data_IF_016975651669
#
_entry.id   IF_016975651669
#
_cell.length_a   1.000
_cell.length_b   1.000
_cell.length_c   1.000
_cell.angle_alpha   90.00
_cell.angle_beta   90.00
_cell.angle_gamma   90.00
#
_symmetry.space_group_name_H-M   'P 1'
#
loop_
_entity.id
_entity.type
_entity.pdbx_description
1 polymer ?
#
# COMPACT_ATOMS: atom_id res chain seq x y z
N UNK A 1 -28.32 10.23 2.06
CA UNK A 1 -28.09 8.72 0.86
C UNK A 1 -27.09 7.72 2.15
N UNK A 2 -27.07 6.55 1.29
CA UNK A 2 -26.87 5.33 2.22
C UNK A 2 -25.31 5.90 2.59
N UNK A 3 -24.86 5.19 3.72
CA UNK A 3 -23.59 5.20 4.15
C UNK A 3 -23.33 4.06 3.38
N UNK A 4 -21.68 3.78 2.99
CA UNK A 4 -20.92 3.02 2.38
C UNK A 4 -20.34 1.94 3.33
N UNK A 5 -20.85 0.36 3.39
CA UNK A 5 -20.47 -0.38 4.43
C UNK A 5 -18.88 -0.66 3.64
N UNK A 6 -18.03 -0.80 4.62
CA UNK A 6 -16.82 -0.68 4.71
C UNK A 6 -16.21 -1.74 5.89
N UNK A 7 -14.86 -2.41 4.88
CA UNK A 7 -14.55 -3.42 5.88
C UNK A 7 -12.93 -3.07 5.59
N UNK A 8 -12.12 -3.31 7.03
CA UNK A 8 -10.73 -2.85 7.20
C UNK A 8 -9.83 -4.10 6.87
N UNK A 9 -8.57 -4.25 5.95
CA UNK A 9 -8.13 -5.61 6.73
C UNK A 9 -6.74 -5.53 6.70
N UNK A 10 -6.55 -6.17 7.69
CA UNK A 10 -5.68 -5.16 8.96
C UNK A 10 -5.56 -3.91 9.53
N UNK A 11 -4.66 -4.46 11.07
CA UNK A 11 -4.71 -3.12 12.24
C UNK A 11 -3.41 -2.70 12.28
N UNK A 12 -2.79 -2.16 11.54
CA UNK A 12 -1.08 -1.66 11.29
C UNK A 12 -1.11 -0.46 11.23
N UNK A 13 0.06 0.49 11.00
CA UNK A 13 0.07 1.79 10.91
C UNK A 13 -1.32 1.92 9.69
N UNK A 14 -1.69 2.26 9.01
CA UNK A 14 -2.40 2.46 7.91
C UNK A 14 -4.10 1.85 8.56
N UNK A 15 -3.91 0.69 8.58
CA UNK A 15 -5.05 0.18 9.10
C UNK A 15 -5.72 0.73 9.96
N UNK A 16 -4.85 1.18 11.36
CA UNK A 16 -5.58 2.17 12.20
C UNK A 16 -6.04 3.08 12.20
N UNK A 17 -5.02 4.33 10.53
CA UNK A 17 -5.67 5.59 10.27
C UNK A 17 -6.80 5.55 9.58
N UNK A 18 -6.81 4.32 8.83
CA UNK A 18 -8.34 4.15 8.22
C UNK A 18 -9.51 3.96 8.99
N UNK A 19 -9.51 3.06 9.93
CA UNK A 19 -10.30 2.79 10.91
C UNK A 19 -10.97 4.04 11.46
N UNK A 20 -9.79 4.74 11.63
CA UNK A 20 -10.29 6.59 12.61
C UNK A 20 -11.11 7.27 11.25
N UNK A 21 -10.82 7.35 10.13
CA UNK A 21 -10.48 8.25 8.92
C UNK A 21 -12.27 7.46 8.79
N UNK A 22 -12.55 6.27 8.88
CA UNK A 22 -13.73 5.80 8.18
C UNK A 22 -14.98 6.14 9.45
N UNK A 23 -15.09 6.32 10.75
CA UNK A 23 -15.46 7.09 11.63
C UNK A 23 -15.85 8.56 11.65
N UNK A 24 -14.96 8.82 11.24
CA UNK A 24 -15.09 10.45 11.35
C UNK A 24 -15.80 10.86 9.88
N UNK A 25 -16.35 10.11 9.32
CA UNK A 25 -16.87 10.21 7.93
C UNK A 25 -18.62 9.64 7.74
N UNK A 26 -19.24 10.40 7.67
CA UNK A 26 -20.88 10.20 7.79
C UNK A 26 -21.50 9.54 6.49
N UNK A 27 -20.47 9.15 6.06
CA UNK A 27 -20.87 8.42 4.22
C UNK A 27 -20.57 7.32 4.30
N UNK A 28 -19.62 6.81 5.41
CA UNK A 28 -19.17 5.46 5.40
C UNK A 28 -19.58 4.80 6.64
N UNK A 29 -19.79 3.23 6.78
CA UNK A 29 -19.86 2.95 8.12
C UNK A 29 -18.57 1.54 8.59
N UNK A 30 -18.08 1.72 9.43
CA UNK A 30 -17.06 0.38 9.84
C UNK A 30 -17.94 -1.11 9.83
N UNK A 31 -17.91 -1.99 9.16
CA UNK A 31 -18.65 -2.99 9.31
C UNK A 31 -18.31 -4.23 9.45
N UNK A 32 -16.67 -3.98 9.56
CA UNK A 32 -15.97 -5.41 10.12
C UNK A 32 -14.54 -5.07 10.03
N UNK A 33 -13.74 -5.83 10.63
CA UNK A 33 -12.09 -5.69 10.49
C UNK A 33 -11.54 -7.27 10.77
N UNK A 34 -10.90 -7.40 9.53
CA UNK A 34 -10.19 -8.53 9.51
C UNK A 34 -8.82 -7.64 10.30
N UNK A 35 -8.20 -9.48 10.95
CA UNK A 35 -7.19 -9.64 11.95
C UNK A 35 -6.32 -11.04 11.23
N UNK A 36 -5.18 -10.68 10.88
CA UNK A 36 -4.06 -11.52 11.41
C UNK A 36 -3.97 -12.36 12.54
N UNK A 37 -3.56 -11.68 13.46
CA UNK A 37 -2.49 -11.91 14.62
C UNK A 37 -4.02 -12.51 15.86
N UNK A 38 -3.85 -14.40 16.10
CA UNK A 38 -4.99 -14.81 16.86
C UNK A 38 -5.45 -14.05 18.14
N UNK A 39 -4.85 -13.34 18.90
CA UNK A 39 -4.83 -12.03 19.93
C UNK A 39 -5.63 -11.35 19.62
N UNK A 40 -5.55 -10.86 18.84
CA UNK A 40 -6.79 -9.49 18.12
C UNK A 40 -8.07 -9.97 18.03
N UNK A 41 -8.51 -11.24 17.56
CA UNK A 41 -9.51 -12.18 18.01
C UNK A 41 -10.61 -11.38 18.20
N UNK A 42 -11.97 -10.72 18.40
CA UNK A 42 -13.02 -10.55 19.17
C UNK A 42 -12.59 -9.34 19.96
N UNK A 43 -11.40 -8.62 20.13
CA UNK A 43 -10.92 -7.03 20.67
C UNK A 43 -11.76 -6.11 19.62
N UNK A 44 -11.84 -4.90 20.28
CA UNK A 44 -12.59 -3.74 19.38
C UNK A 44 -11.73 -3.43 18.45
N UNK A 45 -12.32 -2.79 16.85
CA UNK A 45 -11.89 -2.12 16.42
C UNK A 45 -10.80 -0.97 16.85
N UNK A 46 -11.93 0.06 17.04
CA UNK A 46 -11.33 1.29 17.72
C UNK A 46 -10.01 1.27 19.00
N UNK A 47 -10.08 0.08 19.77
CA UNK A 47 -9.17 -0.27 20.43
C UNK A 47 -7.77 -0.37 20.22
N UNK A 48 -7.94 -1.57 19.21
CA UNK A 48 -7.08 -1.78 17.76
C UNK A 48 -6.48 -0.64 17.25
N UNK A 49 -7.35 0.23 16.98
CA UNK A 49 -6.95 1.64 16.22
C UNK A 49 -5.98 2.69 17.43
N UNK A 50 -6.13 2.72 18.53
CA UNK A 50 -5.77 3.31 19.77
C UNK A 50 -6.72 4.27 19.87
N UNK A 51 -8.04 4.50 19.48
CA UNK A 51 -9.12 5.24 19.68
C UNK A 51 -10.09 4.51 21.05
N UNK A 52 -11.39 5.55 20.93
CA UNK A 52 -12.72 4.68 21.59
C UNK A 52 -13.10 3.43 21.01
N UNK A 53 -13.54 2.62 21.53
CA UNK A 53 -14.49 1.82 21.18
C UNK A 53 -15.32 1.95 20.11
N UNK A 54 -15.39 1.24 19.31
CA UNK A 54 -16.80 1.62 18.17
C UNK A 54 -17.53 0.42 18.45
N UNK A 55 -17.70 -0.94 18.95
CA UNK A 55 -18.37 -1.39 19.04
C UNK A 55 -18.29 -2.74 17.61
N UNK A 56 -17.09 -2.62 17.13
CA UNK A 56 -16.96 -3.46 15.90
C UNK A 56 -15.77 -4.29 16.51
N UNK A 57 -16.15 -5.54 16.89
CA UNK A 57 -15.08 -7.36 17.37
C UNK A 57 -14.19 -7.10 15.87
N UNK A 58 -13.35 -7.34 15.83
CA UNK A 58 -12.07 -7.88 14.97
C UNK A 58 -12.40 -9.73 14.00
N UNK A 59 -11.73 -9.86 13.56
CA UNK A 59 -11.87 -11.56 13.34
C UNK A 59 -10.77 -11.79 12.26
N UNK A 60 -10.58 -12.82 12.40
CA UNK A 60 -9.31 -13.79 11.31
C UNK A 60 -10.25 -14.49 10.23
N UNK A 61 -11.91 -14.60 10.38
CA UNK A 61 -12.75 -15.09 9.28
C UNK A 61 -13.23 -14.34 8.05
N UNK A 62 -12.72 -14.40 7.38
CA UNK A 62 -12.57 -13.53 5.79
C UNK A 62 -14.03 -13.76 4.96
N UNK A 63 -14.36 -15.16 5.42
CA UNK A 63 -15.81 -15.84 5.09
C UNK A 63 -17.10 -14.65 5.53
N UNK A 64 -16.68 -14.66 7.08
CA UNK A 64 -17.88 -14.04 7.71
C UNK A 64 -17.96 -12.31 7.11
N UNK A 65 -16.58 -11.84 7.15
CA UNK A 65 -16.64 -10.57 6.59
C UNK A 65 -16.88 -10.54 5.14
N UNK A 66 -16.86 -11.59 4.00
CA UNK A 66 -17.59 -11.49 3.10
C UNK A 66 -18.84 -11.32 2.84
N UNK A 67 -19.92 -12.60 3.93
CA UNK A 67 -20.62 -12.79 4.27
C UNK A 67 -21.51 -11.30 4.52
N UNK A 68 -20.86 -10.31 5.49
CA UNK A 68 -21.26 -9.31 5.23
C UNK A 68 -22.17 -8.58 4.53
N UNK A 69 -21.25 -8.72 3.14
CA UNK A 69 -21.73 -7.83 1.83
C UNK A 69 -21.26 -6.27 1.73
N UNK A 70 -19.81 -5.73 2.03
CA UNK A 70 -19.58 -4.78 2.34
C UNK A 70 -19.46 -3.97 0.96
N UNK A 71 -19.60 -2.68 0.45
CA UNK A 71 -19.32 -1.99 -0.60
C UNK A 71 -17.78 -1.78 -0.76
N UNK A 72 -17.22 -1.62 0.09
CA UNK A 72 -15.50 -1.74 -0.08
C UNK A 72 -14.72 -2.53 1.08
N UNK A 73 -13.81 -3.48 0.45
CA UNK A 73 -12.39 -3.20 1.89
C UNK A 73 -11.10 -2.41 1.66
N UNK A 74 -10.99 -1.33 2.68
CA UNK A 74 -9.48 -0.69 2.77
C UNK A 74 -8.44 -2.24 3.16
N UNK A 75 -7.87 -2.48 1.96
CA UNK A 75 -6.76 -3.62 2.12
C UNK A 75 -5.41 -3.01 2.59
N UNK A 76 -5.10 -3.49 4.27
CA UNK A 76 -3.84 -2.06 4.60
C UNK A 76 -2.93 -3.51 4.83
N UNK A 77 -3.04 -4.86 4.64
CA UNK A 77 -1.91 -5.64 5.15
C UNK A 77 -1.00 -5.97 4.57
N UNK A 78 0.38 -5.51 5.15
CA UNK A 78 1.64 -6.22 5.05
C UNK A 78 2.56 -7.25 5.81
N UNK A 79 2.79 -8.37 4.80
CA UNK A 79 2.98 -9.48 5.37
C UNK A 79 4.52 -9.57 4.73
N UNK A 80 4.79 -10.28 5.34
CA UNK A 80 6.06 -11.36 4.70
C UNK A 80 6.24 -11.65 2.91
N UNK A 81 4.52 -12.60 3.25
CA UNK A 81 4.01 -12.74 1.77
C UNK A 81 4.16 -12.04 0.48
N UNK A 82 4.17 -10.54 1.05
CA UNK A 82 3.53 -9.35 0.62
C UNK A 82 2.23 -9.94 -0.88
N UNK A 83 2.60 -9.55 -1.62
CA UNK A 83 1.82 -9.89 -2.95
C UNK A 83 1.32 -10.98 -2.99
N UNK A 84 2.16 -12.24 -2.85
CA UNK A 84 1.88 -13.48 -2.95
C UNK A 84 0.39 -13.41 -1.77
N UNK A 85 0.65 -12.93 -0.93
CA UNK A 85 -0.65 -13.20 0.19
C UNK A 85 -2.06 -12.29 -0.18
N UNK A 86 -1.18 -11.30 -0.44
CA UNK A 86 -2.37 -10.46 -1.19
C UNK A 86 -3.39 -10.21 -2.09
N UNK A 87 -2.96 -10.74 -3.16
CA UNK A 87 -3.66 -11.05 -4.54
C UNK A 87 -4.44 -11.92 -4.02
N UNK A 88 -4.19 -13.22 -3.78
CA UNK A 88 -5.18 -14.11 -3.56
C UNK A 88 -6.83 -13.59 -2.89
N UNK A 89 -6.20 -12.72 -1.70
CA UNK A 89 -7.18 -12.15 -0.65
C UNK A 89 -8.33 -11.14 -2.18
N UNK A 90 -7.38 -10.35 -2.57
CA UNK A 90 -8.24 -9.50 -4.00
C UNK A 90 -9.10 -10.16 -4.84
N UNK A 91 -8.61 -11.77 -5.32
CA UNK A 91 -9.20 -12.24 -6.44
C UNK A 91 -10.78 -12.75 -5.65
N UNK A 92 -10.99 -13.34 -4.44
CA UNK A 92 -11.84 -13.62 -3.39
C UNK A 92 -12.96 -12.16 -3.21
N UNK A 93 -12.64 -11.14 -3.09
CA UNK A 93 -12.47 -10.27 -2.51
C UNK A 93 -13.70 -9.41 -3.54
N UNK A 94 -12.68 -9.20 -4.78
CA UNK A 94 -13.66 -8.77 -6.19
C UNK A 94 -14.63 -10.07 -6.58
N UNK A 95 -14.51 -11.39 -6.46
CA UNK A 95 -15.34 -12.30 -7.27
C UNK A 95 -16.39 -12.62 -6.40
N UNK A 96 -16.67 -11.86 -5.07
CA UNK A 96 -17.31 -11.65 -4.42
C UNK A 96 -18.51 -10.53 -4.24
N UNK A 97 -18.22 -9.69 -5.44
CA UNK A 97 -18.62 -8.12 -5.88
C UNK A 97 -18.17 -7.05 -4.98
N UNK A 98 -17.12 -7.61 -3.99
CA UNK A 98 -16.99 -6.23 -3.46
C UNK A 98 -15.82 -5.46 -3.83
N UNK A 99 -15.57 -4.24 -3.58
CA UNK A 99 -14.60 -2.88 -4.02
C UNK A 99 -13.42 -3.44 -3.30
N UNK A 100 -12.03 -2.99 -3.81
CA UNK A 100 -10.88 -2.96 -3.19
C UNK A 100 -9.90 -1.88 -2.93
N UNK A 101 -9.67 -1.50 -2.36
CA UNK A 101 -8.85 0.11 -1.85
C UNK A 101 -7.52 -0.37 -1.61
N UNK A 102 -6.64 -0.75 -2.21
CA UNK A 102 -5.34 -1.19 -1.36
C UNK A 102 -4.34 -0.61 -0.98
N UNK A 103 -3.39 -0.07 -0.27
CA UNK A 103 -2.05 -0.11 0.12
C UNK A 103 -1.01 -0.89 0.14
N UNK A 104 -1.23 -2.16 0.04
CA UNK A 104 -0.30 -3.41 0.22
C UNK A 104 0.58 -3.55 -1.56
N UNK A 105 -0.09 -3.43 -2.70
CA UNK A 105 0.69 -3.72 -3.82
C UNK A 105 0.97 -2.78 -4.80
N UNK A 106 2.17 -1.94 -3.72
CA UNK A 106 2.95 -0.82 -4.37
C UNK A 106 2.66 -0.71 -5.96
N UNK A 107 3.45 -1.42 -6.74
CA UNK A 107 3.54 -1.74 -8.31
C UNK A 107 1.98 -1.55 -8.74
N UNK A 108 0.82 -2.09 -8.33
CA UNK A 108 -0.23 -1.77 -8.99
C UNK A 108 -1.17 -0.55 -9.02
N UNK A 109 0.22 0.65 -8.82
CA UNK A 109 -0.64 1.81 -9.35
C UNK A 109 -0.30 1.79 -10.92
N UNK A 110 0.32 1.16 -11.46
CA UNK A 110 0.99 0.69 -12.75
C UNK A 110 0.44 -0.41 -13.24
N UNK A 111 -0.52 -0.65 -13.50
CA UNK A 111 -1.41 -2.26 -13.71
C UNK A 111 -0.31 -3.02 -14.80
N UNK A 112 0.24 -2.44 -16.10
CA UNK A 112 1.13 -2.59 -17.35
C UNK A 112 2.03 -3.21 -16.81
N UNK A 113 2.93 -2.33 -15.62
CA UNK A 113 3.91 -2.78 -15.41
C UNK A 113 4.29 -3.46 -14.40
N UNK A 114 2.65 -4.20 -13.82
CA UNK A 114 2.90 -4.85 -13.15
C UNK A 114 3.92 -6.22 -13.23
N UNK A 115 4.70 -6.84 -11.97
CA UNK A 115 5.94 -7.56 -12.50
C UNK A 115 5.29 -9.20 -12.47
N UNK A 116 4.60 -9.32 -12.23
CA UNK A 116 3.40 -10.71 -12.36
C UNK A 116 1.59 -10.69 -13.31
N UNK A 117 2.22 -10.93 -14.78
CA UNK A 117 1.34 -10.30 -15.85
C UNK A 117 0.03 -11.41 -15.33
N UNK A 118 0.42 -12.63 -14.75
CA UNK A 118 -1.01 -14.10 -14.91
C UNK A 118 -1.75 -12.65 -13.45
N UNK A 119 -1.04 -12.23 -12.52
CA UNK A 119 -1.76 -11.76 -11.76
C UNK A 119 -2.36 -10.51 -12.21
N UNK A 120 -1.94 -9.89 -12.48
CA UNK A 120 -2.39 -8.67 -13.12
C UNK A 120 -3.60 -9.19 -14.23
N UNK A 121 -3.63 -10.20 -15.11
CA UNK A 121 -4.88 -10.29 -15.99
C UNK A 121 -5.68 -11.39 -15.23
N UNK A 122 -5.85 -12.02 -14.11
CA UNK A 122 -6.51 -12.93 -12.91
C UNK A 122 -7.71 -11.39 -12.60
N UNK A 123 -6.23 -10.44 -12.04
CA UNK A 123 -7.68 -9.12 -11.30
C UNK A 123 -8.40 -8.54 -12.17
N UNK A 124 -7.49 -8.26 -13.64
CA UNK A 124 -8.46 -7.34 -14.85
C UNK A 124 -9.85 -8.75 -14.93
N UNK A 125 -9.70 -9.26 -15.44
CA UNK A 125 -10.77 -10.47 -15.43
C UNK A 125 -11.80 -10.86 -14.06
N UNK A 126 -11.03 -10.42 -12.81
CA UNK A 126 -12.30 -10.18 -11.55
C UNK A 126 -12.81 -9.06 -11.97
N UNK A 127 -13.03 -8.11 -12.35
CA UNK A 127 -13.23 -6.41 -12.14
C UNK A 127 -14.48 -6.73 -13.34
N UNK A 128 -14.62 -7.69 -13.83
CA UNK A 128 -15.62 -7.91 -15.42
C UNK A 128 -17.01 -7.93 -14.31
N UNK A 129 -17.24 -8.13 -13.09
CA UNK A 129 -18.20 -8.28 -12.00
C UNK A 129 -18.86 -6.96 -11.65
N UNK A 130 -18.66 -5.92 -12.32
CA UNK A 130 -19.03 -4.30 -12.05
C UNK A 130 -18.48 -3.98 -10.70
N UNK A 131 -16.95 -4.60 -10.37
CA UNK A 131 -16.09 -4.33 -9.01
C UNK A 131 -14.70 -3.52 -9.58
N UNK A 132 -14.34 -2.74 -8.50
CA UNK A 132 -12.91 -2.08 -8.84
C UNK A 132 -12.00 -2.45 -7.93
N UNK A 133 -10.13 -2.43 -8.34
CA UNK A 133 -9.41 -2.28 -7.47
C UNK A 133 -8.42 -1.62 -7.39
N UNK A 134 -8.64 -0.37 -6.58
CA UNK A 134 -7.76 0.81 -6.59
C UNK A 134 -6.26 0.49 -5.56
N UNK A 135 -5.39 0.60 -6.42
CA UNK A 135 -3.88 0.43 -5.44
C UNK A 135 -3.23 2.14 -5.75
N UNK A 136 -2.86 2.69 -4.61
CA UNK A 136 -2.61 3.87 -3.78
C UNK A 136 -1.60 3.56 -2.43
N UNK A 137 -0.77 5.00 -2.44
CA UNK A 137 -0.46 5.37 -1.58
C UNK A 137 0.10 6.50 -1.38
N UNK A 138 0.88 7.07 -0.64
CA UNK A 138 1.59 8.67 -0.70
C UNK A 138 2.67 7.92 -1.74
N UNK A 139 3.34 7.09 -1.40
CA UNK A 139 4.56 6.50 -2.46
C UNK A 139 4.65 5.28 -2.69
N UNK A 140 4.18 4.32 -3.86
CA UNK A 140 4.07 5.25 -4.74
C UNK A 140 2.00 5.81 -4.74
N UNK A 141 1.97 6.14 -5.51
CA UNK A 141 0.17 6.68 -6.30
C UNK A 141 -0.24 8.09 -5.66
N UNK A 142 0.51 8.59 -4.86
CA UNK A 142 0.11 10.23 -5.35
C UNK A 142 1.33 11.19 -5.52
N UNK A 143 2.58 11.24 -4.22
CA UNK A 143 3.74 12.44 -4.07
C UNK A 143 4.55 12.51 -5.60
N UNK A 144 5.09 11.21 -5.72
CA UNK A 144 6.11 11.07 -6.79
C UNK A 144 5.63 10.50 -7.75
N UNK A 145 4.33 10.34 -8.12
CA UNK A 145 3.86 9.77 -9.31
C UNK A 145 2.78 11.07 -9.66
N UNK A 146 1.56 10.75 -9.17
CA UNK A 146 0.39 11.36 -9.76
C UNK A 146 0.09 12.71 -9.61
N UNK A 147 0.79 13.46 -8.52
CA UNK A 147 1.13 14.54 -8.03
C UNK A 147 1.85 15.63 -9.15
N UNK A 148 2.99 14.89 -9.98
CA UNK A 148 3.66 15.32 -10.76
C UNK A 148 3.25 15.38 -11.83
N UNK A 149 2.57 14.36 -12.27
CA UNK A 149 1.34 14.95 -13.52
C UNK A 149 0.81 15.55 -13.37
N UNK A 150 -0.21 15.96 -12.23
CA UNK A 150 -1.46 17.22 -12.28
C UNK A 150 -0.23 18.10 -12.36
N UNK A 151 0.51 18.73 -11.68
CA UNK A 151 1.59 20.18 -11.74
C UNK A 151 2.33 20.55 -13.51
N UNK A 152 2.46 18.92 -13.83
CA UNK A 152 3.13 19.40 -14.88
C UNK A 152 1.49 20.12 -16.26
N UNK A 153 1.13 20.01 -15.91
CA UNK A 153 -0.70 20.59 -16.86
C UNK A 153 -0.22 22.26 -17.03
N UNK A 154 0.23 22.79 -15.88
CA UNK A 154 1.15 24.29 -16.05
C UNK A 154 2.13 24.68 -17.05
N UNK A 155 2.71 23.19 -17.66
CA UNK A 155 4.27 23.71 -18.09
C UNK A 155 3.58 23.15 -19.55
N UNK A 156 4.31 24.25 -20.78
CA UNK A 156 4.28 24.07 -22.04
C UNK A 156 5.11 23.29 -22.48
N UNK A 157 6.11 23.53 -21.71
CA UNK A 157 7.58 22.21 -22.51
C UNK A 157 8.00 21.12 -20.76
N UNK A 158 8.21 19.84 -20.70
CA UNK A 158 8.22 19.51 -19.83
C UNK A 158 9.98 18.80 -19.78
N UNK A 159 11.06 19.31 -19.43
CA UNK A 159 12.31 18.67 -20.03
C UNK A 159 12.98 17.76 -18.99
N UNK A 160 12.04 18.08 -17.42
CA UNK A 160 12.75 16.87 -16.50
C UNK A 160 11.56 17.00 -15.35
N UNK A 161 11.34 16.03 -14.42
CA UNK A 161 10.88 15.59 -13.47
C UNK A 161 11.41 15.74 -12.37
N UNK A 162 11.54 16.15 -11.41
CA UNK A 162 12.01 15.84 -10.06
C UNK A 162 11.13 15.88 -8.65
N UNK A 163 11.08 14.14 -8.32
CA UNK A 163 10.43 14.40 -6.92
C UNK A 163 11.08 13.65 -6.12
N UNK A 164 10.83 13.67 -4.66
CA UNK A 164 11.62 13.71 -3.76
C UNK A 164 10.82 13.12 -2.67
N UNK A 165 11.43 11.84 -1.94
CA UNK A 165 10.28 11.50 -0.74
C UNK A 165 11.56 11.79 0.46
N UNK A 166 11.69 12.21 1.10
CA UNK A 166 12.71 12.36 2.58
C UNK A 166 11.79 11.93 3.78
N UNK A 167 12.24 10.97 4.26
CA UNK A 167 10.97 9.98 5.56
C UNK A 167 11.81 10.69 6.69
N UNK A 168 11.55 10.51 7.92
CA UNK A 168 12.07 10.43 9.14
C UNK A 168 11.27 9.08 9.45
N UNK A 169 12.42 8.20 10.13
CA UNK A 169 12.52 7.09 10.59
C UNK A 169 12.95 6.40 11.91
N UNK A 170 12.80 7.60 12.86
CA UNK A 170 12.82 7.38 14.04
C UNK A 170 11.82 6.90 14.91
N UNK A 171 10.48 6.69 13.85
CA UNK A 171 9.24 5.59 14.64
C UNK A 171 9.16 4.81 13.91
N UNK A 172 9.53 4.08 12.94
CA UNK A 172 9.15 3.70 11.54
C UNK A 172 9.34 1.71 12.28
N UNK A 173 7.99 1.41 12.61
CA UNK A 173 8.07 0.28 13.73
C UNK A 173 7.98 -1.54 12.51
N UNK A 174 9.01 -1.55 11.53
CA UNK A 174 9.56 -2.22 10.94
C UNK A 174 10.63 -2.43 10.71
N UNK A 175 11.40 -3.63 12.20
CA UNK A 175 12.93 -3.69 12.34
C UNK A 175 13.39 -4.35 11.36
N UNK A 176 13.05 -5.21 10.77
CA UNK A 176 13.15 -6.12 9.34
C UNK A 176 13.72 -5.01 7.75
N UNK A 177 12.83 -3.94 7.80
CA UNK A 177 12.92 -3.20 6.61
C UNK A 177 13.83 -2.42 6.54
N UNK A 178 13.95 -1.58 8.13
CA UNK A 178 14.77 -0.57 8.03
C UNK A 178 16.46 -1.40 8.35
N UNK A 179 16.73 -2.46 8.91
CA UNK A 179 17.70 -3.19 9.28
C UNK A 179 18.54 -3.97 8.49
N UNK A 180 17.54 -5.01 7.39
CA UNK A 180 17.76 -6.06 6.43
C UNK A 180 17.82 -5.22 5.25
N UNK A 181 16.53 -4.21 4.74
CA UNK A 181 16.11 -3.96 3.75
C UNK A 181 17.08 -2.88 3.05
N UNK A 182 17.07 -2.13 4.62
CA UNK A 182 17.49 -0.69 4.29
C UNK A 182 19.05 -0.29 4.33
N UNK A 183 19.67 -1.29 5.60
CA UNK A 183 20.84 -1.03 6.20
C UNK A 183 20.99 -0.27 7.77
N UNK A 184 19.92 0.38 8.21
CA UNK A 184 20.39 1.16 9.35
C UNK A 184 20.64 0.47 9.90
N UNK A 185 21.64 1.28 11.10
CA UNK A 185 22.08 0.26 12.29
C UNK A 185 22.96 -0.82 11.89
N UNK A 186 23.80 -0.83 10.66
CA UNK A 186 24.84 -1.99 9.90
C UNK A 186 25.90 -1.54 9.48
N UNK A 187 26.75 -1.68 9.39
CA UNK A 187 28.32 -1.46 9.09
C UNK A 187 28.21 -1.17 7.48
N UNK A 188 28.82 -0.24 7.02
CA UNK A 188 28.75 0.17 5.44
C UNK A 188 28.94 -1.19 4.41
N UNK A 189 29.74 -2.04 5.00
CA UNK A 189 30.07 -3.74 4.33
C UNK A 189 28.93 -4.79 4.37
N UNK A 190 28.04 -4.25 5.00
CA UNK A 190 26.95 -5.56 4.87
C UNK A 190 25.73 -4.84 3.79
N UNK A 191 25.69 -5.70 3.12
CA UNK A 191 24.58 -5.92 1.72
C UNK A 191 23.21 -6.05 2.17
N UNK A 192 22.53 -4.78 2.24
CA UNK A 192 21.35 -4.58 2.38
C UNK A 192 20.04 -4.95 1.17
N UNK A 193 18.95 -5.74 1.36
CA UNK A 193 18.09 -5.73 0.18
C UNK A 193 18.50 -4.72 -0.98
N UNK A 194 18.22 -3.61 -0.52
CA UNK A 194 17.87 -2.33 -1.75
C UNK A 194 19.34 -2.16 -2.32
N UNK A 195 20.56 -3.07 -2.08
CA UNK A 195 22.07 -2.78 -2.82
C UNK A 195 21.80 -3.99 -3.83
N UNK A 196 20.47 -4.61 -4.25
CA UNK A 196 20.85 -6.01 -4.66
C UNK A 196 20.94 -5.75 -5.91
N UNK A 197 21.16 -6.06 -7.27
CA UNK A 197 21.13 -5.07 -8.70
C UNK A 197 19.64 -5.64 -8.86
N UNK A 198 18.65 -4.57 -9.60
CA UNK A 198 17.63 -4.50 -10.00
C UNK A 198 16.27 -4.49 -9.32
N UNK A 199 16.65 -4.65 -7.40
CA UNK A 199 15.94 -4.29 -6.77
C UNK A 199 15.04 -2.55 -6.38
N UNK A 200 15.68 -1.76 -6.41
CA UNK A 200 15.60 -0.30 -6.50
C UNK A 200 14.33 -0.46 -8.02
N UNK A 201 15.04 -0.56 -9.27
CA UNK A 201 14.41 -0.41 -10.21
C UNK A 201 13.15 -1.39 -9.90
N UNK A 202 12.69 -2.83 -9.53
CA UNK A 202 11.59 -2.98 -9.56
C UNK A 202 10.55 -2.12 -8.58
N UNK A 203 11.04 -1.67 -7.26
CA UNK A 203 10.31 -1.10 -6.38
C UNK A 203 10.00 0.20 -7.25
N UNK A 204 10.29 0.80 -8.18
CA UNK A 204 9.91 2.35 -8.50
C UNK A 204 9.65 2.23 -9.53
N UNK A 205 9.57 1.26 -10.12
CA UNK A 205 9.25 1.20 -12.11
C UNK A 205 7.77 1.50 -11.88
N UNK A 206 6.95 0.93 -11.43
CA UNK A 206 5.55 1.45 -11.49
C UNK A 206 5.11 3.23 -11.72
N UNK A 207 5.41 3.55 -10.76
CA UNK A 207 5.23 5.22 -10.51
C UNK A 207 6.13 5.93 -11.83
N UNK A 208 7.23 5.26 -12.27
CA UNK A 208 8.11 5.51 -13.37
C UNK A 208 7.12 5.42 -14.74
N UNK A 209 6.80 3.87 -14.86
CA UNK A 209 5.67 3.95 -15.93
C UNK A 209 4.26 4.64 -15.93
N UNK A 210 3.76 5.23 -14.44
CA UNK A 210 2.94 6.16 -14.78
C UNK A 210 2.57 6.93 -15.05
N UNK A 211 4.18 7.92 -14.54
CA UNK A 211 3.94 9.31 -15.34
C UNK A 211 4.28 9.14 -16.51
N UNK A 212 4.67 8.20 -17.24
CA UNK A 212 5.20 7.99 -18.33
C UNK A 212 3.68 7.83 -19.83
N UNK A 213 3.00 6.92 -19.09
CA UNK A 213 1.76 7.01 -20.04
C UNK A 213 1.21 8.12 -19.42
N UNK A 214 0.71 8.76 -18.83
CA UNK A 214 0.17 10.11 -18.41
C UNK A 214 0.43 11.02 -19.73
N UNK A 215 2.10 11.15 -19.74
CA UNK A 215 2.34 11.89 -20.58
C UNK A 215 2.41 11.50 -22.04
N UNK A 216 2.00 10.18 -22.46
CA UNK A 216 2.37 9.88 -23.42
C UNK A 216 3.33 9.59 -23.91
N UNK A 217 4.53 9.25 -23.46
CA UNK A 217 6.04 8.99 -24.02
C UNK A 217 6.54 7.42 -23.24
N UNK A 218 7.41 7.30 -24.04
CA UNK A 218 8.02 5.88 -23.77
C UNK A 218 9.19 5.56 -22.79
N UNK A 219 9.35 5.30 -21.84
CA UNK A 219 10.36 4.60 -21.04
C UNK A 219 11.86 3.63 -22.11
N UNK A 220 12.86 4.49 -21.67
CA UNK A 220 14.09 4.45 -22.80
C UNK A 220 14.55 3.26 -21.86
N UNK A 221 15.07 3.63 -20.17
CA UNK A 221 15.16 3.00 -19.60
C UNK A 221 14.88 3.44 -18.37
N UNK A 222 14.88 2.88 -17.12
CA UNK A 222 15.25 2.28 -15.34
C UNK A 222 16.76 2.36 -15.40
N UNK A 223 16.80 3.20 -14.32
CA UNK A 223 18.47 3.36 -13.50
C UNK A 223 18.06 3.22 -11.83
N UNK A 224 18.64 2.57 -11.41
CA UNK A 224 18.60 2.52 -9.77
C UNK A 224 19.89 2.86 -9.13
N UNK A 225 19.93 3.36 -8.55
CA UNK A 225 21.20 3.92 -7.45
C UNK A 225 21.00 3.50 -6.03
N UNK A 226 21.78 2.74 -5.24
CA UNK A 226 21.86 2.78 -3.76
C UNK A 226 23.03 3.54 -3.04
N UNK A 227 23.09 4.55 -1.98
CA UNK A 227 23.93 5.17 -2.17
C UNK A 227 23.62 4.89 -0.19
N UNK A 228 24.71 5.06 0.41
CA UNK A 228 24.28 5.25 2.16
C UNK A 228 25.44 6.06 2.97
N UNK A 229 25.46 6.49 4.10
CA UNK A 229 26.26 7.39 4.56
C UNK A 229 26.26 7.18 5.77
N UNK A 230 27.52 7.23 6.63
CA UNK A 230 27.27 7.47 8.12
C UNK A 230 26.92 8.88 8.50
N UNK A 231 26.43 8.79 10.21
CA UNK A 231 26.10 9.50 10.88
C UNK A 231 27.44 10.21 11.72
N UNK A 232 27.29 11.06 11.94
CA UNK A 232 28.97 11.73 12.96
C UNK A 232 28.39 11.56 14.39
N UNK A 233 26.82 10.75 14.58
CA UNK A 233 26.85 10.36 15.96
C UNK A 233 25.75 9.59 16.09
N UNK A 234 25.98 8.61 17.10
CA UNK A 234 24.20 7.64 17.51
C UNK A 234 23.00 8.30 16.96
N UNK A 235 22.34 7.70 16.66
CA UNK A 235 20.80 7.77 16.76
C UNK A 235 19.83 6.79 17.67
N UNK A 236 19.37 6.69 18.41
CA UNK A 236 18.36 6.24 18.86
C UNK A 236 17.12 6.13 17.97
N UNK A 237 16.78 5.04 17.63
CA UNK A 237 14.67 4.46 17.07
C UNK A 237 14.46 3.76 17.62
N UNK A 238 12.82 3.95 17.50
CA UNK A 238 12.25 3.33 18.05
C UNK A 238 12.47 1.44 18.01
#
# INVERSE_FOLDING_TARGET
MTAHRVVVWSTGGVGSIAIDAIRRRPDLELVGVWVHSPDKVGRDAGELAGIEPLGVAATNDADALIALAPDAVVYAASGPDRDGGAVPDYLRLLKAGINVVSTSSTALVHPPSYFAPDWRDQLEAAKQGQVSLYASGIEPGFAADYLPLVLSTQSSSIEKIHAFEIGLYDDYGVPDIMSDALGFGRPLDFDPMMKQPGFIEMAWKAPIYLIASGLGVEVEAVRGFFDRELTDRDIEVA
#
